data_IF_724892826268
#
_entry.id   IF_724892826268
#
_cell.length_a   1.000
_cell.length_b   1.000
_cell.length_c   1.000
_cell.angle_alpha   90.00
_cell.angle_beta   90.00
_cell.angle_gamma   90.00
#
_symmetry.space_group_name_H-M   'P 1'
#
loop_
_entity.id
_entity.type
_entity.pdbx_description
1 polymer ?
#
# COMPACT_ATOMS: atom_id res chain seq x y z
N UNK A 1 -18.75 -0.56 11.16
CA UNK A 1 -17.68 -1.23 11.57
C UNK A 1 -16.03 -0.45 11.44
N UNK A 2 -15.06 -0.27 12.41
CA UNK A 2 -13.87 0.34 12.50
C UNK A 2 -13.14 -0.15 11.41
N UNK A 3 -12.56 0.30 10.59
CA UNK A 3 -11.17 0.14 10.13
C UNK A 3 -10.05 0.04 10.22
N UNK A 4 -10.08 -1.79 9.54
CA UNK A 4 -9.02 -2.12 10.18
C UNK A 4 -7.91 -2.94 9.00
N UNK A 5 -7.35 -2.50 8.84
CA UNK A 5 -6.84 -3.03 6.79
C UNK A 5 -5.32 -2.69 6.45
N UNK A 6 -4.95 -3.37 5.67
CA UNK A 6 -3.55 -3.37 5.06
C UNK A 6 -3.75 -2.70 3.43
N UNK A 7 -2.46 -1.84 4.05
CA UNK A 7 -2.39 -0.97 2.60
C UNK A 7 -0.67 -1.62 1.57
N UNK A 8 -1.31 -2.13 0.57
CA UNK A 8 0.27 -2.31 -0.59
C UNK A 8 0.47 -1.30 -1.28
N UNK A 9 2.16 -0.68 -1.12
CA UNK A 9 2.57 -0.22 -1.79
C UNK A 9 3.92 -0.76 -2.35
N UNK A 10 4.36 -0.01 -3.65
CA UNK A 10 5.29 -0.88 -4.84
C UNK A 10 6.33 -0.61 -4.32
N UNK A 11 7.04 0.35 -3.37
CA UNK A 11 8.11 0.34 -3.23
C UNK A 11 8.38 0.85 -1.72
N UNK A 12 9.73 0.80 -0.99
CA UNK A 12 9.88 1.45 0.59
C UNK A 12 10.01 2.90 0.68
N UNK A 13 9.86 3.35 -0.63
CA UNK A 13 9.78 4.92 -0.48
C UNK A 13 8.07 5.41 -0.30
N UNK A 14 7.48 4.47 -1.06
CA UNK A 14 6.08 4.80 -0.79
C UNK A 14 5.48 4.34 0.06
N UNK A 15 5.97 3.42 1.31
CA UNK A 15 5.36 2.89 2.58
C UNK A 15 6.19 3.97 3.24
N UNK A 16 7.04 4.58 3.59
CA UNK A 16 7.66 5.56 4.40
C UNK A 16 6.81 6.60 3.97
N UNK A 17 6.63 7.22 2.67
CA UNK A 17 5.88 8.47 2.37
C UNK A 17 4.28 8.87 3.03
N UNK A 18 3.95 7.26 2.43
CA UNK A 18 2.44 7.25 2.81
C UNK A 18 2.02 7.17 4.08
N UNK A 19 2.86 6.39 5.01
CA UNK A 19 2.66 5.89 6.27
C UNK A 19 2.74 7.06 7.01
N UNK A 20 4.11 8.15 6.61
CA UNK A 20 4.31 9.51 7.27
C UNK A 20 2.60 10.43 7.32
N UNK A 21 1.99 10.45 6.00
CA UNK A 21 1.37 11.65 5.69
C UNK A 21 0.11 10.96 6.39
N UNK A 22 -0.09 9.43 6.62
CA UNK A 22 -1.21 9.27 7.49
C UNK A 22 -0.79 9.87 8.77
N UNK A 23 0.36 9.26 9.63
CA UNK A 23 0.24 9.73 10.93
C UNK A 23 0.11 10.74 10.90
N UNK A 24 0.64 11.94 9.77
CA UNK A 24 0.40 13.52 10.40
C UNK A 24 -1.07 13.53 10.26
N UNK A 25 -2.28 12.65 9.63
CA UNK A 25 -3.47 13.03 9.42
C UNK A 25 -3.67 12.27 10.57
N UNK A 26 -2.96 12.15 11.88
CA UNK A 26 -3.70 11.17 13.03
C UNK A 26 -4.06 9.68 13.23
N UNK A 27 -3.56 9.42 11.90
CA UNK A 27 -3.92 7.74 12.17
C UNK A 27 -3.06 7.19 12.41
N UNK A 28 -3.55 5.73 13.12
CA UNK A 28 -2.46 5.15 13.94
C UNK A 28 -2.37 4.01 12.98
N UNK A 29 -0.62 4.32 12.07
CA UNK A 29 -0.21 3.70 11.21
C UNK A 29 1.07 3.08 11.45
N UNK A 30 1.46 1.41 10.75
CA UNK A 30 2.55 0.54 10.86
C UNK A 30 3.06 0.44 9.97
N UNK A 31 4.82 1.02 9.80
CA UNK A 31 4.86 0.55 8.63
C UNK A 31 5.99 -0.47 8.19
N UNK A 32 6.26 -1.48 7.11
CA UNK A 32 6.95 -2.67 6.82
C UNK A 32 7.37 -2.32 5.31
N UNK A 33 8.84 -2.42 5.54
CA UNK A 33 9.26 -2.81 3.99
C UNK A 33 10.68 -3.67 4.25
N UNK A 34 11.36 -3.76 3.53
CA UNK A 34 13.05 -4.41 3.36
C UNK A 34 14.08 -4.06 4.28
N UNK A 35 13.94 -2.71 4.45
CA UNK A 35 14.76 -2.24 5.53
C UNK A 35 14.57 -2.20 6.93
N UNK A 36 13.50 -2.26 7.39
CA UNK A 36 12.87 -2.63 8.92
C UNK A 36 13.33 -3.76 9.39
N UNK A 37 14.22 -3.49 10.64
CA UNK A 37 14.80 -4.77 11.22
C UNK A 37 13.68 -5.95 11.66
N UNK A 38 14.69 -7.31 11.81
CA UNK A 38 13.32 -8.04 12.09
C UNK A 38 12.61 -8.06 13.56
N UNK A 39 13.33 -7.19 14.54
CA UNK A 39 12.68 -7.07 15.86
C UNK A 39 11.57 -5.81 15.78
N UNK A 40 12.07 -5.01 14.98
CA UNK A 40 10.87 -3.65 14.47
C UNK A 40 9.78 -4.55 14.00
N UNK A 41 9.99 -5.16 13.32
CA UNK A 41 8.37 -5.46 12.70
C UNK A 41 7.95 -6.45 13.48
N UNK A 42 8.10 -7.71 14.24
CA UNK A 42 7.53 -8.29 14.99
C UNK A 42 6.93 -7.38 16.13
N UNK A 43 7.63 -6.35 16.54
CA UNK A 43 6.91 -5.04 17.44
C UNK A 43 5.97 -4.27 16.61
N UNK A 44 5.99 -4.03 15.20
CA UNK A 44 4.90 -3.64 14.85
C UNK A 44 3.48 -4.62 14.20
N UNK A 45 3.64 -5.77 13.79
CA UNK A 45 2.92 -6.75 13.60
C UNK A 45 2.58 -7.27 14.82
N UNK A 46 2.72 -6.99 16.37
CA UNK A 46 2.25 -7.34 17.67
C UNK A 46 1.30 -6.32 17.68
N UNK A 47 1.78 -4.79 17.55
CA UNK A 47 1.02 -3.10 18.15
C UNK A 47 -0.11 -3.96 16.60
N UNK A 48 -0.30 -3.92 15.60
CA UNK A 48 -1.31 -4.20 14.69
C UNK A 48 -2.13 -4.92 15.10
N UNK A 49 -1.65 -6.29 15.36
CA UNK A 49 -2.90 -7.65 16.17
C UNK A 49 -3.47 -7.26 17.46
N UNK A 50 -2.70 -6.30 18.15
CA UNK A 50 -3.54 -5.54 19.58
C UNK A 50 -4.66 -4.85 18.86
N UNK A 51 -4.43 -3.99 17.93
CA UNK A 51 -5.61 -3.26 17.67
C UNK A 51 -5.21 -1.39 18.09
N UNK A 52 -3.82 -1.79 18.44
CA UNK A 52 -3.14 -0.23 18.87
C UNK A 52 -2.53 0.96 17.34
N UNK A 53 -2.69 -0.05 16.27
CA UNK A 53 -2.62 0.65 15.25
C UNK A 53 -3.70 -0.25 14.46
N UNK A 54 -4.52 0.53 13.41
CA UNK A 54 -5.60 0.02 12.71
C UNK A 54 -5.09 -0.15 11.41
N UNK A 55 -3.91 0.37 11.05
CA UNK A 55 -3.10 1.12 9.43
C UNK A 55 -2.22 -0.11 9.11
N UNK A 56 -1.98 -1.02 8.59
CA UNK A 56 -0.33 -1.14 8.36
C UNK A 56 -0.10 -1.02 6.73
N UNK A 57 0.79 -0.74 6.59
CA UNK A 57 1.20 -0.30 5.10
C UNK A 57 2.92 -0.68 4.75
N UNK A 58 2.68 -1.59 3.78
CA UNK A 58 3.59 -2.42 3.16
C UNK A 58 3.88 -2.82 2.27
N UNK A 59 5.54 -3.24 1.52
CA UNK A 59 5.18 -4.06 0.30
C UNK A 59 4.89 -5.40 0.22
N UNK A 60 4.49 -6.11 -0.96
CA UNK A 60 4.53 -7.27 -1.27
C UNK A 60 5.61 -8.23 -0.27
N UNK A 61 6.66 -8.10 -0.55
CA UNK A 61 7.36 -8.70 0.19
C UNK A 61 7.50 -8.75 1.67
N UNK A 62 7.62 -7.65 1.80
CA UNK A 62 7.22 -7.53 3.15
C UNK A 62 6.01 -8.05 3.71
N UNK A 63 4.94 -7.98 3.17
CA UNK A 63 3.77 -8.56 3.38
C UNK A 63 3.55 -9.87 3.80
N UNK A 64 4.75 -10.93 2.81
CA UNK A 64 4.70 -12.31 2.79
C UNK A 64 4.86 -12.96 4.24
N UNK A 65 3.99 -13.35 4.32
CA UNK A 65 4.08 -14.67 5.69
C UNK A 65 3.78 -13.51 7.12
N UNK A 66 2.89 -12.57 6.43
CA UNK A 66 1.75 -11.61 7.94
C UNK A 66 0.47 -12.66 7.76
N UNK A 67 1.05 -13.55 9.36
CA UNK A 67 -0.42 -14.07 9.52
C UNK A 67 -1.44 -12.61 10.18
N UNK A 68 -2.40 -12.03 9.29
CA UNK A 68 -3.13 -11.10 10.01
C UNK A 68 -4.58 -11.84 9.76
N UNK A 69 -5.06 -12.23 10.87
CA UNK A 69 -6.85 -12.21 10.38
C UNK A 69 -7.42 -10.78 10.88
N UNK A 70 -8.94 -11.18 10.22
CA UNK A 70 -9.92 -9.96 10.14
C UNK A 70 -9.47 -8.75 10.01
N UNK A 71 -8.57 -8.74 8.90
CA UNK A 71 -8.69 -7.44 8.29
C UNK A 71 -10.30 -7.26 7.47
N UNK A 72 -10.90 -5.73 7.85
CA UNK A 72 -11.78 -5.55 6.83
C UNK A 72 -11.40 -4.79 5.86
N UNK A 73 -10.82 -4.29 5.67
CA UNK A 73 -10.22 -3.72 4.08
C UNK A 73 -8.96 -3.95 3.85
N UNK A 74 -8.60 -4.39 2.43
CA UNK A 74 -7.41 -4.55 1.79
C UNK A 74 -6.70 -3.26 0.32
N UNK A 75 -6.35 -2.59 1.15
CA UNK A 75 -5.98 -1.00 -0.08
C UNK A 75 -4.96 -1.43 -1.04
N UNK A 76 -4.88 -1.64 -2.58
CA UNK A 76 -3.96 -1.53 -3.70
C UNK A 76 -3.40 0.22 -3.56
N UNK A 77 -2.61 0.18 -2.65
CA UNK A 77 -2.48 2.00 -3.05
C UNK A 77 -1.84 2.06 -4.85
N UNK A 78 -0.94 1.18 -4.73
CA UNK A 78 0.03 0.65 -6.12
C UNK A 78 -0.70 -0.78 -6.75
N UNK A 79 -1.28 -0.27 -8.05
CA UNK A 79 -1.75 -1.36 -8.71
C UNK A 79 -0.70 -3.04 -8.80
N UNK A 80 -1.10 -3.93 -8.29
CA UNK A 80 -0.13 -5.13 -8.78
C UNK A 80 0.18 -5.52 -9.79
N UNK A 81 1.39 -5.96 -9.98
CA UNK A 81 2.18 -5.96 -11.34
C UNK A 81 1.64 -7.39 -12.49
N UNK A 82 1.52 -8.56 -11.32
CA UNK A 82 0.31 -9.68 -11.77
C UNK A 82 -0.62 -9.42 -11.01
N UNK A 83 -1.57 -10.96 -11.48
CA UNK A 83 -2.87 -11.45 -11.11
C UNK A 83 -2.35 -12.27 -9.93
N UNK A 84 -1.69 -13.31 -10.07
CA UNK A 84 -1.17 -13.81 -8.35
C UNK A 84 -1.22 -12.96 -7.35
N UNK A 85 -0.15 -12.08 -7.49
CA UNK A 85 -0.23 -10.89 -6.30
C UNK A 85 -1.42 -10.11 -5.62
N UNK A 86 -2.44 -9.63 -7.64
CA UNK A 86 -3.37 -9.50 -6.88
C UNK A 86 -4.17 -10.56 -5.95
N UNK A 87 -4.48 -11.72 -6.47
CA UNK A 87 -5.03 -12.34 -5.53
C UNK A 87 -4.84 -12.70 -3.97
N UNK A 88 -3.36 -12.66 -3.99
CA UNK A 88 -2.92 -12.63 -2.89
C UNK A 88 -2.78 -11.82 -1.68
N UNK A 89 -2.95 -10.21 -2.30
CA UNK A 89 -3.16 -9.16 -1.30
C UNK A 89 -4.52 -8.96 -1.38
N UNK A 90 -5.49 -9.21 -1.91
CA UNK A 90 -6.93 -9.38 -1.56
C UNK A 90 -7.62 -10.57 -0.61
N UNK A 91 -6.68 -11.90 -1.10
CA UNK A 91 -7.27 -12.59 -0.05
C UNK A 91 -6.64 -12.43 1.39
N UNK A 92 -6.15 -11.33 1.66
CA UNK A 92 -6.31 -10.89 3.14
C UNK A 92 -7.39 -10.27 4.23
N UNK A 93 -8.18 -10.13 3.26
CA UNK A 93 -9.70 -9.91 3.82
C UNK A 93 -10.44 -11.03 3.54
N UNK A 94 -12.28 -10.17 3.72
CA UNK A 94 -13.34 -11.51 3.03
C UNK A 94 -12.59 -13.06 3.71
N UNK A 95 -12.38 -13.26 5.01
CA UNK A 95 -11.48 -15.14 4.83
C UNK A 95 -13.04 -15.27 6.20
N UNK A 96 -13.32 -16.43 6.04
CA UNK A 96 -13.78 -17.06 7.24
C UNK A 96 -15.44 -16.91 7.36
N UNK A 97 -16.36 -16.53 5.81
CA UNK A 97 -17.38 -15.97 6.21
C UNK A 97 -17.38 -14.24 6.13
N UNK A 98 -16.59 -13.47 6.79
CA UNK A 98 -16.59 -12.68 7.15
C UNK A 98 -16.30 -11.80 5.78
N UNK A 99 -17.42 -10.04 5.80
CA UNK A 99 -17.43 -9.08 4.82
C UNK A 99 -15.99 -8.60 4.48
N UNK A 100 -15.58 -8.28 3.76
CA UNK A 100 -14.65 -8.10 3.31
C UNK A 100 -14.39 -6.67 1.67
N UNK A 101 -14.02 -6.09 1.92
CA UNK A 101 -13.32 -5.01 1.03
C UNK A 101 -11.74 -4.79 0.45
N UNK A 102 -11.79 -4.98 -0.43
CA UNK A 102 -10.48 -4.95 -1.61
C UNK A 102 -10.59 -3.61 -2.89
N UNK A 103 -9.94 -2.42 -2.26
CA UNK A 103 -10.11 -1.34 -2.96
C UNK A 103 -8.86 -0.73 -3.91
N UNK A 104 -8.77 -0.83 -4.85
CA UNK A 104 -7.37 -0.63 -5.94
C UNK A 104 -7.41 0.99 -6.41
N UNK A 105 -6.79 1.67 -6.08
CA UNK A 105 -6.23 3.03 -6.69
C UNK A 105 -5.64 2.79 -8.38
N UNK A 106 -6.05 3.30 -9.07
CA UNK A 106 -5.74 3.07 -10.49
C UNK A 106 -5.40 4.46 -11.15
N UNK A 107 -4.29 4.61 -11.90
CA UNK A 107 -4.27 5.81 -12.39
C UNK A 107 -4.94 5.76 -13.99
N UNK A 108 -5.04 6.94 -14.68
CA UNK A 108 -5.41 6.78 -16.15
C UNK A 108 -4.73 5.66 -16.91
N UNK A 109 -4.02 5.74 -16.70
CA UNK A 109 -2.73 4.77 -17.94
C UNK A 109 -3.09 3.42 -17.45
N UNK A 110 -3.47 3.05 -15.63
CA UNK A 110 -3.47 1.60 -15.59
C UNK A 110 -4.87 1.30 -15.88
N UNK A 111 -5.64 2.06 -15.73
CA UNK A 111 -7.34 1.34 -16.07
C UNK A 111 -7.36 0.32 -17.41
N UNK A 112 -6.49 0.58 -18.10
CA UNK A 112 -6.21 -0.31 -19.22
C UNK A 112 -6.32 -1.79 -18.83
N UNK A 113 -5.64 -2.03 -17.51
CA UNK A 113 -5.41 -3.45 -17.05
C UNK A 113 -7.01 -3.92 -16.22
N UNK A 114 -7.73 -3.20 -15.99
CA UNK A 114 -9.05 -3.60 -15.31
C UNK A 114 -9.87 -4.87 -15.95
N UNK A 115 -9.87 -4.94 -17.29
CA UNK A 115 -10.55 -6.05 -17.97
C UNK A 115 -9.68 -7.25 -18.02
N UNK A 116 -8.38 -7.00 -17.85
CA UNK A 116 -7.69 -8.31 -17.39
C UNK A 116 -8.03 -8.87 -15.95
N UNK A 117 -7.95 -8.16 -15.17
CA UNK A 117 -8.56 -8.67 -13.89
C UNK A 117 -9.50 -8.93 -13.28
N UNK A 118 -10.69 -8.49 -13.99
CA UNK A 118 -12.10 -8.49 -13.99
C UNK A 118 -11.96 -10.37 -14.20
N UNK A 119 -11.33 -10.50 -15.72
CA UNK A 119 -11.52 -11.77 -16.20
C UNK A 119 -11.05 -12.40 -15.37
N UNK A 120 -9.86 -12.63 -14.84
CA UNK A 120 -9.18 -13.33 -13.97
C UNK A 120 -9.38 -13.56 -12.44
N UNK A 121 -10.14 -12.41 -11.87
CA UNK A 121 -11.15 -12.64 -10.53
C UNK A 121 -12.28 -13.28 -10.69
N UNK A 122 -13.13 -13.40 -12.36
CA UNK A 122 -14.46 -13.39 -12.63
C UNK A 122 -15.47 -12.65 -11.79
N UNK A 123 -14.86 -11.57 -11.69
CA UNK A 123 -16.04 -10.22 -11.09
C UNK A 123 -15.58 -9.33 -11.96
N UNK A 124 -16.88 -7.80 -11.66
CA UNK A 124 -16.99 -6.74 -12.01
C UNK A 124 -15.96 -6.19 -10.95
N UNK A 125 -15.47 -5.08 -11.14
CA UNK A 125 -15.06 -4.16 -9.78
C UNK A 125 -15.85 -2.79 -10.24
N UNK A 126 -16.14 -2.17 -9.42
CA UNK A 126 -17.19 -1.35 -9.17
C UNK A 126 -16.30 -0.03 -8.59
N UNK A 127 -16.55 0.61 -9.56
CA UNK A 127 -15.60 1.83 -9.64
C UNK A 127 -15.91 3.24 -8.25
N UNK A 128 -15.52 3.36 -7.59
CA UNK A 128 -15.97 3.83 -6.02
C UNK A 128 -15.54 5.60 -6.65
N UNK A 129 -16.42 6.90 -6.68
CA UNK A 129 -16.04 8.13 -6.88
C UNK A 129 -15.11 8.39 -5.12
N UNK A 130 -14.53 9.49 -5.53
CA UNK A 130 -13.75 9.99 -4.22
C UNK A 130 -14.50 10.84 -3.47
N UNK A 131 -14.87 10.85 -2.69
CA UNK A 131 -15.75 11.52 -1.60
C UNK A 131 -15.14 13.51 -1.53
N UNK A 132 -16.59 14.20 -1.71
CA UNK A 132 -16.37 15.81 -1.58
C UNK A 132 -15.72 15.49 -0.03
N UNK A 133 -15.29 17.22 -0.02
CA UNK A 133 -14.80 17.51 1.42
C UNK A 133 -16.18 18.30 1.78
N UNK A 134 -17.25 17.95 1.53
CA UNK A 134 -19.13 18.51 2.32
C UNK A 134 -19.03 16.76 2.88
N UNK A 135 -18.62 15.58 1.94
CA UNK A 135 -19.46 14.68 2.36
C UNK A 135 -18.32 13.84 3.26
N UNK A 136 -17.36 14.32 3.46
CA UNK A 136 -16.25 14.04 4.34
C UNK A 136 -16.84 14.42 5.66
N UNK A 137 -17.17 15.90 5.49
CA UNK A 137 -17.44 16.89 6.76
C UNK A 137 -18.60 16.16 7.56
N UNK A 138 -19.91 15.64 6.08
CA UNK A 138 -21.43 15.27 7.14
C UNK A 138 -20.92 14.26 7.46
N UNK A 139 -20.12 13.25 7.03
CA UNK A 139 -19.71 11.64 7.55
C UNK A 139 -19.25 11.43 8.95
N UNK A 140 -17.99 12.68 9.29
CA UNK A 140 -17.59 12.81 10.34
C UNK A 140 -18.41 13.72 11.16
N UNK A 141 -19.43 14.69 10.87
CA UNK A 141 -20.10 15.13 11.70
C UNK A 141 -20.91 14.30 12.80
N UNK A 142 -21.43 12.96 12.09
CA UNK A 142 -22.44 12.19 11.87
C UNK A 142 -22.16 11.12 13.06
N UNK A 143 -20.51 10.66 12.97
CA UNK A 143 -20.04 9.46 13.91
C UNK A 143 -19.83 10.61 14.81
N UNK A 144 -19.18 12.14 15.21
CA UNK A 144 -19.13 12.62 16.06
C UNK A 144 -20.66 12.38 16.67
N UNK A 145 -21.94 13.27 16.49
CA UNK A 145 -23.10 12.85 16.77
C UNK A 145 -23.45 11.73 17.42
N UNK A 146 -23.08 10.47 16.93
CA UNK A 146 -23.51 9.16 17.55
C UNK A 146 -22.34 8.61 18.17
N UNK A 147 -21.29 9.26 18.50
CA UNK A 147 -20.46 9.55 19.92
C UNK A 147 -21.06 9.85 20.86
N UNK A 148 -21.26 10.92 20.79
CA UNK A 148 -22.23 11.83 21.59
C UNK A 148 -23.44 11.11 22.27
N UNK A 149 -24.27 10.41 21.12
CA UNK A 149 -25.35 9.88 21.71
C UNK A 149 -24.98 8.65 22.73
N UNK A 150 -24.28 7.68 22.46
CA UNK A 150 -23.74 6.50 22.82
C UNK A 150 -23.17 7.29 24.48
N UNK A 151 -22.46 7.91 24.39
CA UNK A 151 -21.80 8.53 25.76
C UNK A 151 -23.21 8.83 26.75
N UNK A 152 -24.04 9.86 26.42
CA UNK A 152 -25.11 10.12 27.09
C UNK A 152 -26.01 8.93 27.28
N UNK A 153 -26.18 7.78 26.92
CA UNK A 153 -27.01 6.76 27.07
C UNK A 153 -25.83 5.77 28.24
N UNK A 154 -24.67 5.92 28.38
CA UNK A 154 -23.62 5.11 28.72
C UNK A 154 -23.90 5.70 29.95
N UNK A 155 -24.46 6.77 30.18
CA UNK A 155 -24.30 8.29 31.41
C UNK A 155 -22.73 8.14 31.87
N UNK A 156 -22.05 7.85 30.67
CA UNK A 156 -20.40 8.38 31.13
C UNK A 156 -19.78 10.05 31.02
N UNK A 157 -20.47 10.79 31.30
CA UNK A 157 -21.02 12.20 31.46
C UNK A 157 -20.31 12.34 32.72
N UNK A 158 -21.58 11.65 33.70
CA UNK A 158 -21.38 12.04 35.08
C UNK A 158 -20.09 12.76 35.95
N UNK A 159 -19.36 12.52 35.28
CA UNK A 159 -17.83 12.49 36.32
C UNK A 159 -17.60 14.26 35.64
N UNK A 160 -18.55 14.75 34.82
CA UNK A 160 -18.18 16.48 34.61
C UNK A 160 -19.27 17.17 34.76
N UNK A 161 -20.49 16.57 34.99
CA UNK A 161 -21.34 17.56 35.68
C UNK A 161 -21.50 18.86 36.21
N UNK A 162 -20.71 19.32 37.19
CA UNK A 162 -20.30 19.50 38.02
C UNK A 162 -19.75 20.87 37.12
N UNK A 163 -18.96 20.73 36.18
CA UNK A 163 -17.93 21.86 35.34
C UNK A 163 -19.20 22.26 34.27
N UNK A 164 -20.00 21.13 33.61
CA UNK A 164 -20.88 21.71 32.73
C UNK A 164 -21.62 22.43 33.73
N UNK A 165 -22.42 22.54 34.98
CA UNK A 165 -23.31 23.36 35.50
C UNK A 165 -22.39 25.14 35.41
N UNK A 166 -21.07 24.63 35.91
CA UNK A 166 -20.48 25.97 36.29
C UNK A 166 -20.27 26.84 34.76
N UNK A 167 -20.58 26.38 33.77
CA UNK A 167 -19.99 27.26 32.45
C UNK A 167 -21.59 27.32 31.83
N UNK A 168 -22.59 26.54 32.03
CA UNK A 168 -23.94 26.96 32.08
C UNK A 168 -24.44 28.08 32.51
N UNK A 169 -23.94 28.75 33.47
CA UNK A 169 -24.19 29.89 34.84
C UNK A 169 -23.94 31.03 33.42
N UNK A 170 -22.57 30.87 33.24
CA UNK A 170 -21.93 32.17 32.87
C UNK A 170 -22.78 32.42 30.88
N UNK A 171 -22.69 31.57 30.13
CA UNK A 171 -22.64 31.42 28.85
C UNK A 171 -24.48 30.29 28.56
N UNK A 172 -25.07 30.58 27.38
CA UNK A 172 -25.81 29.38 26.88
C UNK A 172 -25.36 28.47 26.69
N UNK A 173 -26.41 27.06 26.89
CA UNK A 173 -26.00 25.82 26.40
C UNK A 173 -25.69 25.64 24.92
N UNK A 174 -26.09 26.59 23.76
CA UNK A 174 -25.47 26.66 22.61
C UNK A 174 -24.16 26.98 22.34
N UNK A 175 -23.70 27.87 23.27
CA UNK A 175 -22.53 28.63 23.10
C UNK A 175 -21.64 27.70 23.42
N UNK A 176 -21.69 26.98 24.75
CA UNK A 176 -20.95 26.33 25.19
C UNK A 176 -20.53 24.87 24.55
N UNK A 177 -21.40 24.21 23.79
CA UNK A 177 -21.66 23.50 23.07
C UNK A 177 -20.70 23.45 21.75
N UNK A 178 -21.23 24.90 21.10
CA UNK A 178 -20.37 25.47 20.09
C UNK A 178 -19.22 25.25 20.14
N UNK A 179 -18.41 26.21 21.63
CA UNK A 179 -17.05 26.19 22.00
C UNK A 179 -16.16 25.09 22.51
N UNK A 180 -17.27 23.73 22.84
CA UNK A 180 -16.64 22.76 22.93
C UNK A 180 -16.47 21.74 21.43
N UNK A 181 -16.98 21.20 20.81
CA UNK A 181 -17.20 21.50 19.21
C UNK A 181 -15.47 22.22 18.48
N UNK A 182 -16.03 23.00 18.62
CA UNK A 182 -14.24 23.91 18.08
C UNK A 182 -13.30 23.71 18.91
N UNK A 183 -13.35 23.31 19.99
CA UNK A 183 -11.79 23.16 20.68
C UNK A 183 -11.23 21.86 19.94
N UNK A 184 -12.27 20.12 20.49
CA UNK A 184 -12.09 19.39 20.17
C UNK A 184 -12.37 18.51 18.87
N UNK A 185 -13.07 19.33 18.14
CA UNK A 185 -13.26 18.86 16.79
C UNK A 185 -13.33 19.34 15.70
N UNK A 186 -12.66 20.65 15.63
CA UNK A 186 -12.91 21.88 14.90
C UNK A 186 -11.51 21.95 13.77
N UNK A 187 -10.61 21.16 14.30
CA UNK A 187 -9.32 20.45 13.17
C UNK A 187 -10.22 19.35 12.24
N UNK A 188 -11.17 18.56 12.63
CA UNK A 188 -11.38 17.50 12.06
C UNK A 188 -12.43 17.96 11.15
N UNK A 189 -13.49 18.78 11.22
CA UNK A 189 -14.42 19.48 10.74
C UNK A 189 -14.13 20.42 9.95
N UNK A 190 -12.72 21.08 9.74
CA UNK A 190 -12.48 22.30 8.67
C UNK A 190 -12.38 21.76 7.27
N UNK A 191 -13.35 22.48 6.65
CA UNK A 191 -13.16 22.02 4.98
C UNK A 191 -12.06 22.70 4.31
N UNK A 192 -11.20 23.26 4.77
CA UNK A 192 -10.29 24.04 4.66
C UNK A 192 -8.79 22.58 4.24
N UNK A 193 -9.09 21.66 5.08
CA UNK A 193 -7.84 20.30 5.31
C UNK A 193 -8.14 19.47 4.17
N UNK A 194 -9.58 19.56 3.22
CA UNK A 194 -9.91 18.77 2.48
C UNK A 194 -10.09 19.11 0.94
N UNK A 195 -9.17 18.79 0.21
CA UNK A 195 -8.35 19.62 -1.47
C UNK A 195 -9.70 19.07 -2.26
N UNK A 196 -10.27 19.71 -2.48
CA UNK A 196 -11.35 19.01 -3.51
C UNK A 196 -10.04 18.08 -4.54
N UNK A 197 -10.32 17.17 -5.04
CA UNK A 197 -9.31 16.34 -6.10
C UNK A 197 -10.38 16.07 -7.51
N UNK A 198 -9.97 17.30 -8.00
CA UNK A 198 -10.63 17.40 -9.38
C UNK A 198 -9.78 16.31 -10.91
N UNK A 199 -10.96 15.30 -10.41
CA UNK A 199 -10.68 14.18 -11.86
C UNK A 199 -10.48 14.88 -13.26
N UNK A 200 -11.38 16.12 -13.32
CA UNK A 200 -10.81 16.05 -14.97
C UNK A 200 -9.85 17.43 -15.71
N UNK A 201 -9.20 17.69 -14.23
CA UNK A 201 -7.31 17.85 -14.75
C UNK A 201 -6.56 16.70 -15.32
N UNK A 202 -6.48 15.71 -14.58
CA UNK A 202 -5.95 15.01 -15.07
C UNK A 202 -5.95 14.10 -16.21
N UNK A 203 -7.57 14.52 -17.02
CA UNK A 203 -7.81 14.07 -18.51
C UNK A 203 -7.24 14.68 -19.15
N UNK A 204 -6.76 16.28 -18.99
CA UNK A 204 -6.65 17.03 -19.89
C UNK A 204 -5.17 17.52 -19.89
N UNK A 205 -4.08 16.87 -18.81
CA UNK A 205 -2.53 17.03 -18.92
C UNK A 205 -2.55 15.42 -20.49
N UNK A 206 -2.91 14.80 -20.15
CA UNK A 206 -3.09 13.54 -21.10
C UNK A 206 -3.15 13.99 -22.57
N UNK A 207 -3.96 14.81 -22.85
CA UNK A 207 -4.28 14.82 -24.52
C UNK A 207 -3.22 15.89 -25.21
N UNK A 208 -2.98 17.19 -23.96
CA UNK A 208 -2.05 18.09 -24.59
C UNK A 208 -0.76 17.57 -25.03
N UNK A 209 -0.21 16.75 -24.63
CA UNK A 209 1.56 15.98 -24.91
C UNK A 209 1.53 15.01 -26.08
N UNK A 210 -0.13 14.79 -26.81
CA UNK A 210 0.12 14.26 -28.18
C UNK A 210 -0.18 14.83 -28.76
N UNK A 211 -0.57 16.05 -29.24
CA UNK A 211 -0.44 16.53 -30.78
C UNK A 211 0.57 17.86 -30.77
N UNK A 212 2.01 16.88 -31.04
CA UNK A 212 3.20 17.39 -31.95
C UNK A 212 2.76 17.30 -33.24
N UNK A 213 3.00 18.34 -33.88
CA UNK A 213 2.70 18.70 -35.60
C UNK A 213 3.78 17.87 -36.14
N UNK A 214 3.11 16.85 -36.90
CA UNK A 214 3.25 15.88 -37.97
C UNK A 214 3.47 17.06 -39.04
N UNK A 215 3.76 17.83 -39.31
CA UNK A 215 4.16 18.91 -40.31
C UNK A 215 5.43 18.14 -41.41
N UNK A 216 5.17 17.60 -42.65
CA UNK A 216 6.17 17.66 -43.32
C UNK A 216 6.29 16.17 -44.28
N UNK A 217 5.10 16.32 -45.17
CA UNK A 217 5.06 15.89 -46.30
C UNK A 217 6.39 16.39 -47.24
N UNK A 218 7.32 15.86 -47.65
CA UNK A 218 8.21 16.39 -48.67
C UNK A 218 7.94 15.52 -49.09
N UNK A 219 7.48 15.62 -50.68
CA UNK A 219 7.43 15.23 -51.80
C UNK A 219 8.56 14.60 -52.79
N UNK A 220 9.20 13.54 -52.78
CA UNK A 220 10.43 12.86 -53.51
C UNK A 220 9.56 12.41 -54.73
N UNK A 221 9.96 13.50 -55.48
CA UNK A 221 10.06 13.45 -57.23
C UNK A 221 11.06 12.01 -57.57
N UNK A 222 10.75 11.57 -58.35
CA UNK A 222 11.30 10.15 -58.78
C UNK A 222 13.09 10.66 -59.56
N UNK A 223 14.30 10.17 -59.55
CA UNK A 223 14.99 9.75 -59.75
C UNK A 223 15.71 8.32 -60.34
N UNK A 224 15.68 8.09 -61.29
CA UNK A 224 16.33 7.12 -61.44
C UNK A 224 17.43 6.87 -62.26
N UNK A 225 19.12 6.25 -61.36
CA UNK A 225 19.72 6.53 -61.53
C UNK A 225 20.42 4.91 -61.60
N UNK A 226 21.75 4.71 -62.91
CA UNK A 226 21.72 3.23 -62.88
C UNK A 226 22.74 3.29 -62.54
N UNK A 227 22.84 1.77 -61.65
CA UNK A 227 23.53 0.91 -61.25
C UNK A 227 25.34 1.02 -62.26
N UNK A 228 26.58 1.27 -61.75
CA UNK A 228 27.73 1.01 -62.40
C UNK A 228 28.45 0.46 -62.01
N UNK A 229 28.61 -0.59 -61.73
CA UNK A 229 29.86 -1.82 -61.10
C UNK A 229 31.37 -1.16 -61.67
N UNK A 230 32.09 -0.51 -60.82
CA UNK A 230 33.49 -0.92 -60.67
C UNK A 230 33.86 -1.03 -59.43
N UNK A 231 34.87 -1.70 -58.76
CA UNK A 231 35.90 -1.86 -58.35
C UNK A 231 36.92 -0.58 -57.89
N UNK A 232 37.20 -0.85 -56.45
CA UNK A 232 38.90 -0.42 -56.24
C UNK A 232 38.90 -0.82 -54.60
N UNK A 233 39.62 -1.79 -54.33
CA UNK A 233 40.42 -2.28 -53.30
C UNK A 233 41.41 -1.17 -53.13
N UNK A 234 41.79 -0.99 -51.53
CA UNK A 234 42.59 -0.06 -50.69
C UNK A 234 41.92 0.08 -49.64
N UNK A 235 42.13 -0.14 -48.47
CA UNK A 235 43.91 -0.75 -47.73
C UNK A 235 43.20 -0.59 -45.89
N UNK A 236 44.09 -1.47 -45.51
CA UNK A 236 44.30 -2.47 -44.15
C UNK A 236 44.53 -0.57 -43.53
N UNK A 237 44.13 -0.94 -42.05
CA UNK A 237 45.11 -0.45 -40.96
C UNK A 237 44.21 0.89 -40.11
N UNK A 238 43.75 0.54 -39.09
CA UNK A 238 43.95 1.13 -37.75
C UNK A 238 42.73 0.91 -36.98
N UNK A 239 42.83 0.17 -35.71
CA UNK A 239 42.13 -0.58 -34.74
C UNK A 239 42.78 -0.24 -33.70
N UNK A 240 42.71 0.61 -32.49
CA UNK A 240 43.96 0.66 -31.28
C UNK A 240 43.16 -1.07 -30.45
N UNK A 241 44.31 -1.35 -30.18
CA UNK A 241 44.38 -2.08 -28.79
C UNK A 241 43.97 -1.96 -27.66
N UNK A 242 42.64 -2.33 -27.08
CA UNK A 242 42.50 -2.10 -25.94
C UNK A 242 43.01 -2.95 -24.61
N UNK A 243 44.08 -2.77 -24.15
CA UNK A 243 44.72 -3.68 -23.30
C UNK A 243 43.96 -4.50 -22.07
N UNK A 244 44.61 -5.70 -22.31
CA UNK A 244 43.86 -6.74 -21.33
C UNK A 244 44.66 -6.71 -20.03
N UNK A 245 43.87 -7.24 -19.14
CA UNK A 245 44.09 -7.73 -17.70
C UNK A 245 44.20 -6.59 -16.74
N UNK A 246 42.94 -6.60 -15.70
CA UNK A 246 43.19 -6.63 -14.09
C UNK A 246 41.58 -7.38 -14.09
N UNK A 247 41.44 -8.52 -13.21
CA UNK A 247 41.12 -9.62 -12.65
C UNK A 247 41.92 -10.09 -11.79
N UNK A 248 41.61 -10.03 -10.45
CA UNK A 248 42.58 -10.88 -9.34
C UNK A 248 42.20 -11.90 -9.53
N UNK A 249 43.16 -12.89 -9.21
CA UNK A 249 43.56 -14.31 -9.52
C UNK A 249 42.87 -14.80 -8.24
N UNK A 250 41.79 -15.68 -7.68
CA UNK A 250 41.00 -16.07 -6.55
C UNK A 250 42.29 -17.30 -5.96
N UNK A 251 43.18 -17.25 -5.44
CA UNK A 251 43.90 -18.90 -4.69
C UNK A 251 42.98 -19.45 -4.10
N UNK A 252 43.56 -20.31 -4.32
CA UNK A 252 42.34 -22.21 -4.17
C UNK A 252 42.53 -22.65 -2.97
N UNK A 253 43.41 -22.00 -2.29
CA UNK A 253 43.70 -22.90 -0.57
C UNK A 253 43.19 -22.13 0.48
N UNK A 254 42.14 -21.46 0.43
CA UNK A 254 41.66 -20.75 1.94
C UNK A 254 40.21 -21.34 1.54
N UNK A 255 39.84 -22.95 1.54
CA UNK A 255 38.73 -23.19 1.80
C UNK A 255 38.65 -23.67 3.34
N UNK A 256 37.99 -23.35 4.59
CA UNK A 256 38.17 -24.00 5.94
C UNK A 256 37.33 -25.15 5.70
N UNK A 257 37.76 -26.38 6.33
CA UNK A 257 37.69 -27.90 6.81
C UNK A 257 36.93 -27.56 7.60
N UNK A 258 35.12 -27.92 7.25
CA UNK A 258 34.36 -28.02 8.43
C UNK A 258 34.83 -29.81 8.79
N UNK A 259 34.96 -29.70 10.00
CA UNK A 259 35.06 -30.72 10.87
C UNK A 259 33.83 -31.72 11.26
N UNK A 260 33.46 -32.79 10.76
CA UNK A 260 32.13 -33.16 10.75
C UNK A 260 32.24 -33.63 12.32
N UNK A 261 31.05 -32.99 13.16
CA UNK A 261 30.84 -33.21 14.22
C UNK A 261 30.15 -34.74 14.38
N UNK A 262 30.60 -35.90 15.24
CA UNK A 262 29.98 -36.86 15.32
C UNK A 262 29.08 -36.72 16.57
N UNK A 263 27.76 -36.99 16.47
CA UNK A 263 26.85 -37.38 17.49
C UNK A 263 26.44 -38.55 17.41
N UNK A 264 26.44 -39.59 18.88
CA UNK A 264 26.04 -41.10 18.76
C UNK A 264 24.11 -41.31 18.55
N UNK A 265 24.19 -41.93 17.51
CA UNK A 265 22.54 -42.73 16.95
C UNK A 265 22.41 -42.93 18.61
N UNK A 266 21.14 -42.84 18.74
CA UNK A 266 19.97 -43.27 19.93
C UNK A 266 19.59 -44.35 19.48
N UNK A 267 19.87 -45.84 20.15
CA UNK A 267 19.01 -46.95 19.42
C UNK A 267 17.48 -46.64 19.74
N UNK A 268 16.86 -47.18 18.82
CA UNK A 268 15.48 -47.37 19.28
C UNK A 268 15.22 -48.50 19.58
N UNK A 269 14.88 -49.21 20.83
CA UNK A 269 14.52 -50.06 21.43
C UNK A 269 12.89 -50.64 21.46
N UNK A 270 12.49 -51.59 20.17
CA UNK A 270 10.97 -52.12 19.90
C UNK A 270 10.68 -52.88 21.34
N UNK A 271 9.49 -53.07 21.87
CA UNK A 271 8.67 -53.68 22.77
C UNK A 271 7.26 -52.99 22.59
N UNK A 272 6.57 -53.26 22.72
CA UNK A 272 5.83 -54.85 22.52
C UNK A 272 4.86 -54.94 23.69
N UNK A 273 3.71 -55.30 23.32
CA UNK A 273 2.69 -55.75 24.46
C UNK A 273 1.04 -55.42 24.03
N UNK A 274 0.06 -55.38 23.88
CA UNK A 274 -1.30 -56.37 24.25
C UNK A 274 -2.03 -55.26 25.67
N UNK A 275 -2.79 -55.20 26.05
CA UNK A 275 -4.43 -55.73 25.81
C UNK A 275 -5.28 -55.10 26.74
N UNK A 276 -6.87 -55.12 25.86
CA UNK A 276 -7.60 -55.11 26.32
C UNK A 276 -7.93 -54.35 27.71
N UNK A 277 -9.62 -53.95 27.60
CA UNK A 277 -10.59 -54.32 28.49
C UNK A 277 -11.02 -53.06 29.20
N UNK A 278 -12.74 -52.99 28.37
CA UNK A 278 -13.69 -52.07 28.79
C UNK A 278 -14.14 -50.87 28.50
#
# INVERSE_FOLDING_TARGET
SDFYGLIFCKTKVNVDELSSKLSQAGYHVEAIHGDVSQAQREKFLLRFRQKKSNILVATDVAARGIDVKNLTHVINYSPSQDFETYVHRSGRTGRAGELGKSISFLSHGELRLLPKLERLVGKKFVRMDIPTPEEIILSKSGRLTDKIKKAIEANSYSKFTKMASTLLESDSAETVVAALLQTFCGNELDKTKYAAIDESSSYERGRSQGSGEFRGRRDYEGGKKKFDSSSRRFGRDDRPKSSKDDRPKYNREDRPKFERDDRPRKETSSGGGRSFGK
#
